data_IF_287282015386
#
_entry.id   IF_287282015386
#
_cell.length_a   1.000
_cell.length_b   1.000
_cell.length_c   1.000
_cell.angle_alpha   90.00
_cell.angle_beta   90.00
_cell.angle_gamma   90.00
#
_symmetry.space_group_name_H-M   'P 1'
#
loop_
_entity.id
_entity.type
_entity.pdbx_description
1 polymer ?
#
# COMPACT_ATOMS: atom_id res chain seq x y z
N UNK A 1 -26.60 16.24 21.14
CA UNK A 1 -25.99 14.77 21.47
C UNK A 1 -26.35 13.73 20.25
N UNK A 2 -24.92 13.82 19.37
CA UNK A 2 -25.47 13.25 18.37
C UNK A 2 -24.77 11.39 18.15
N UNK A 3 -25.92 10.62 18.08
CA UNK A 3 -25.21 9.06 17.76
C UNK A 3 -24.04 8.92 17.78
N UNK A 4 -23.76 8.61 18.41
CA UNK A 4 -22.08 7.56 19.39
C UNK A 4 -22.21 6.24 19.20
N UNK A 5 -23.42 5.80 19.08
CA UNK A 5 -24.09 4.21 18.75
C UNK A 5 -24.26 3.99 17.06
N UNK A 6 -24.61 4.57 16.11
CA UNK A 6 -25.11 3.82 15.18
C UNK A 6 -23.81 3.52 14.05
N UNK A 7 -22.62 4.53 14.21
CA UNK A 7 -21.09 4.22 13.66
C UNK A 7 -20.27 3.16 14.30
N UNK A 8 -20.70 2.96 15.47
CA UNK A 8 -19.83 1.85 16.42
C UNK A 8 -20.93 0.27 16.37
N UNK A 9 -22.03 0.27 16.17
CA UNK A 9 -23.13 -1.17 15.68
C UNK A 9 -22.76 -1.22 14.17
N UNK A 10 -22.53 -0.12 13.15
CA UNK A 10 -22.43 -0.80 12.08
C UNK A 10 -20.84 -0.98 11.53
N UNK A 11 -20.63 -0.61 12.78
CA UNK A 11 -18.98 -1.14 12.46
C UNK A 11 -18.39 -2.50 13.14
N UNK A 12 -19.29 -2.49 13.94
CA UNK A 12 -19.02 -3.73 14.90
C UNK A 12 -19.97 -5.33 14.22
N UNK A 13 -20.92 -4.87 13.79
CA UNK A 13 -21.72 -5.64 12.86
C UNK A 13 -20.74 -5.90 11.12
N UNK A 14 -20.25 -4.68 10.89
CA UNK A 14 -19.63 -4.91 9.60
C UNK A 14 -18.19 -5.99 10.01
N UNK A 15 -17.67 -5.59 10.84
CA UNK A 15 -16.28 -6.81 11.52
C UNK A 15 -17.19 -7.78 12.32
N UNK A 16 -17.84 -8.74 12.08
CA UNK A 16 -18.13 -9.77 12.77
C UNK A 16 -16.83 -10.21 13.71
N UNK A 17 -17.15 -9.75 14.90
CA UNK A 17 -15.85 -10.50 15.81
C UNK A 17 -15.95 -11.53 15.69
N UNK A 18 -16.51 -12.19 15.25
CA UNK A 18 -16.86 -13.71 14.96
C UNK A 18 -15.79 -13.78 13.32
N UNK A 19 -15.84 -13.03 12.44
CA UNK A 19 -15.44 -12.70 11.50
C UNK A 19 -13.79 -12.89 11.25
N UNK A 20 -13.32 -12.25 12.20
CA UNK A 20 -11.95 -11.22 12.65
C UNK A 20 -11.37 -12.57 13.48
N UNK A 21 -12.36 -13.39 14.60
CA UNK A 21 -11.79 -14.94 14.88
C UNK A 21 -11.62 -15.54 14.16
N UNK A 22 -12.61 -15.99 13.15
CA UNK A 22 -12.63 -17.19 12.41
C UNK A 22 -11.20 -17.01 11.34
N UNK A 23 -10.87 -15.64 11.08
CA UNK A 23 -10.14 -15.32 10.23
C UNK A 23 -8.63 -15.52 10.96
N UNK A 24 -8.32 -14.97 12.28
CA UNK A 24 -7.21 -15.41 13.11
C UNK A 24 -7.16 -16.68 13.18
N UNK A 25 -7.98 -17.89 13.70
CA UNK A 25 -7.99 -19.07 13.68
C UNK A 25 -7.77 -19.89 12.21
N UNK A 26 -8.18 -19.34 11.21
CA UNK A 26 -8.17 -19.70 9.88
C UNK A 26 -6.90 -19.67 9.29
N UNK A 27 -6.41 -18.67 9.56
CA UNK A 27 -5.24 -18.31 9.15
C UNK A 27 -4.01 -18.94 9.93
N UNK A 28 -3.91 -18.83 11.53
CA UNK A 28 -3.17 -19.63 12.42
C UNK A 28 -3.22 -20.78 12.52
N UNK A 29 -3.98 -21.80 11.43
CA UNK A 29 -4.42 -23.01 11.70
C UNK A 29 -3.48 -23.34 9.98
N UNK A 30 -2.95 -22.59 9.11
CA UNK A 30 -2.77 -22.20 7.97
C UNK A 30 -0.64 -22.29 8.33
N UNK A 31 -1.13 -21.19 9.21
CA UNK A 31 0.56 -20.51 10.36
C UNK A 31 0.69 -22.71 10.10
N UNK A 32 -0.09 -22.90 11.16
CA UNK A 32 0.30 -24.20 11.76
C UNK A 32 0.93 -25.28 11.33
N UNK A 33 0.05 -25.69 9.87
CA UNK A 33 -0.05 -26.53 8.69
C UNK A 33 1.40 -26.38 8.31
N UNK A 34 1.82 -25.22 8.08
CA UNK A 34 3.08 -24.60 7.56
C UNK A 34 4.44 -24.76 8.46
N UNK A 35 4.32 -24.75 9.37
CA UNK A 35 5.22 -24.63 10.28
C UNK A 35 5.89 -26.36 10.67
N UNK A 36 3.91 -27.14 10.73
CA UNK A 36 4.52 -28.67 10.75
C UNK A 36 5.15 -29.18 10.09
N UNK A 37 4.81 -29.27 8.43
CA UNK A 37 5.61 -29.13 7.36
C UNK A 37 7.40 -28.99 7.39
N UNK A 38 7.38 -27.18 7.63
CA UNK A 38 8.24 -26.95 8.38
C UNK A 38 9.59 -27.91 8.68
N UNK A 39 8.88 -27.79 9.80
CA UNK A 39 9.78 -29.29 11.35
C UNK A 39 9.49 -30.45 10.47
N UNK A 40 8.60 -31.15 9.79
CA UNK A 40 8.89 -32.06 9.26
C UNK A 40 10.10 -32.63 8.54
N UNK A 41 10.15 -31.34 7.41
CA UNK A 41 11.02 -31.55 6.48
C UNK A 41 12.58 -30.94 7.49
N UNK A 42 13.06 -30.40 8.69
CA UNK A 42 13.84 -30.08 9.19
C UNK A 42 14.55 -31.79 9.89
N UNK A 43 13.10 -32.37 10.74
CA UNK A 43 13.32 -33.10 11.47
C UNK A 43 14.09 -34.58 10.77
N UNK A 44 13.50 -34.46 9.09
CA UNK A 44 13.36 -35.79 8.20
C UNK A 44 15.37 -35.44 7.71
N UNK A 45 15.32 -33.90 7.36
CA UNK A 45 16.72 -33.67 6.89
C UNK A 45 17.58 -33.76 8.33
N UNK A 46 17.30 -33.69 9.61
CA UNK A 46 18.29 -34.29 10.64
C UNK A 46 18.36 -35.55 10.69
N UNK A 47 17.32 -36.28 10.83
CA UNK A 47 17.01 -37.60 10.92
C UNK A 47 17.99 -38.44 10.03
N UNK A 48 17.74 -38.25 8.42
CA UNK A 48 19.02 -38.58 7.20
C UNK A 48 20.39 -37.99 7.48
N UNK A 49 21.15 -37.32 8.48
CA UNK A 49 22.23 -36.71 8.33
C UNK A 49 23.39 -37.99 8.23
N UNK A 50 22.90 -38.51 9.53
CA UNK A 50 24.64 -40.02 8.91
C UNK A 50 24.18 -40.77 7.57
N UNK A 51 23.60 -40.79 7.42
CA UNK A 51 22.67 -41.29 5.74
C UNK A 51 23.67 -40.71 5.16
N UNK A 52 23.16 -39.24 4.97
CA UNK A 52 23.63 -38.19 3.90
C UNK A 52 25.07 -38.21 4.19
N UNK A 53 26.06 -37.96 5.32
CA UNK A 53 27.00 -37.80 5.92
C UNK A 53 27.82 -39.14 5.10
N UNK A 54 27.37 -40.39 5.52
CA UNK A 54 27.75 -41.61 4.73
C UNK A 54 28.03 -41.84 3.21
N UNK A 55 26.62 -41.18 2.51
CA UNK A 55 26.57 -41.16 1.00
C UNK A 55 28.04 -39.95 0.24
N UNK A 56 27.61 -38.92 1.52
CA UNK A 56 28.76 -37.76 0.85
C UNK A 56 30.27 -38.30 1.22
N UNK A 57 30.85 -39.29 1.21
CA UNK A 57 32.20 -39.77 1.52
C UNK A 57 32.33 -40.78 -0.03
N UNK A 58 31.32 -40.93 -0.67
CA UNK A 58 31.54 -42.17 -1.42
C UNK A 58 31.01 -41.83 -3.61
N UNK A 59 30.91 -40.70 -3.44
CA UNK A 59 30.33 -40.31 -5.04
C UNK A 59 31.07 -38.86 -5.18
N UNK A 60 32.04 -38.95 -5.98
CA UNK A 60 33.07 -37.72 -5.92
C UNK A 60 32.60 -36.37 -6.80
N UNK A 61 31.56 -36.43 -7.58
CA UNK A 61 30.60 -35.13 -8.23
C UNK A 61 29.46 -34.90 -8.13
N UNK A 62 28.56 -35.56 -7.75
CA UNK A 62 27.24 -35.91 -7.56
C UNK A 62 26.91 -35.38 -5.81
N UNK A 63 27.60 -35.95 -4.85
CA UNK A 63 27.31 -35.30 -3.86
C UNK A 63 27.97 -33.82 -3.11
N UNK A 64 28.71 -33.53 -3.97
CA UNK A 64 28.89 -31.97 -3.37
C UNK A 64 27.83 -30.66 -3.90
N UNK A 65 26.94 -31.27 -5.08
CA UNK A 65 26.08 -30.80 -5.55
C UNK A 65 24.69 -31.01 -4.84
N UNK A 66 24.59 -31.95 -4.62
CA UNK A 66 23.22 -32.41 -3.66
C UNK A 66 23.46 -31.56 -1.64
N UNK A 67 24.69 -31.66 -1.64
CA UNK A 67 25.03 -30.81 -0.48
C UNK A 67 24.86 -29.19 -0.23
N UNK A 68 25.87 -28.93 -1.68
CA UNK A 68 25.37 -27.30 -1.58
C UNK A 68 23.78 -27.28 -1.86
N UNK A 69 23.65 -27.74 -2.49
CA UNK A 69 21.82 -27.66 -3.51
C UNK A 69 20.68 -27.54 -2.24
N UNK A 70 20.99 -29.08 -0.72
CA UNK A 70 20.27 -28.39 -0.20
C UNK A 70 20.86 -27.38 1.10
N UNK A 71 21.69 -27.30 1.57
CA UNK A 71 22.36 -26.04 2.16
C UNK A 71 21.41 -24.78 1.76
N UNK A 72 21.96 -24.41 0.11
CA UNK A 72 21.23 -23.27 0.01
C UNK A 72 19.61 -23.44 0.07
N UNK A 73 19.20 -24.44 -0.26
CA UNK A 73 17.59 -24.42 -0.08
C UNK A 73 16.83 -23.93 1.14
N UNK A 74 17.78 -25.02 2.09
CA UNK A 74 17.68 -24.52 3.33
C UNK A 74 17.89 -22.89 4.08
N UNK A 75 18.38 -22.65 3.55
CA UNK A 75 19.10 -20.65 3.74
C UNK A 75 17.94 -20.22 2.87
N UNK A 76 17.60 -20.74 1.73
CA UNK A 76 16.07 -20.23 1.21
C UNK A 76 15.34 -19.94 2.09
N UNK A 77 14.78 -21.19 2.30
CA UNK A 77 13.51 -21.80 3.61
C UNK A 77 13.48 -20.84 5.12
N UNK A 78 14.84 -20.61 5.48
CA UNK A 78 15.03 -19.67 6.91
C UNK A 78 15.05 -18.30 6.22
N UNK A 79 14.89 -18.13 5.36
CA UNK A 79 15.14 -16.16 4.95
C UNK A 79 13.85 -16.09 4.46
N UNK A 80 12.79 -16.91 3.85
CA UNK A 80 11.67 -16.59 3.42
C UNK A 80 10.58 -17.26 4.72
N UNK A 81 10.80 -17.64 6.14
CA UNK A 81 10.53 -17.71 7.13
C UNK A 81 10.69 -16.29 8.14
N UNK A 82 12.20 -15.90 8.19
CA UNK A 82 12.54 -15.12 8.75
C UNK A 82 11.57 -13.41 8.49
N UNK A 83 11.50 -13.46 7.16
CA UNK A 83 10.40 -12.35 6.20
C UNK A 83 9.25 -12.46 6.77
N UNK A 84 8.75 -13.95 6.69
CA UNK A 84 6.98 -13.90 7.26
C UNK A 84 6.91 -13.67 8.71
N UNK A 85 7.61 -13.83 9.33
CA UNK A 85 7.91 -13.45 11.10
C UNK A 85 7.91 -11.88 10.96
N UNK A 86 8.36 -11.05 10.19
CA UNK A 86 8.61 -9.71 10.45
C UNK A 86 7.08 -8.72 9.70
N UNK A 87 7.09 -9.79 8.62
CA UNK A 87 5.47 -9.29 7.59
C UNK A 87 4.76 -9.70 8.96
N UNK A 88 4.61 -10.78 9.51
CA UNK A 88 3.21 -10.78 10.71
C UNK A 88 3.38 -9.64 11.50
N UNK A 89 4.66 -9.43 12.10
CA UNK A 89 5.01 -8.60 13.06
C UNK A 89 5.26 -7.03 12.76
N UNK A 90 4.91 -6.62 11.64
CA UNK A 90 4.87 -5.57 11.03
C UNK A 90 3.63 -5.37 10.42
N UNK A 91 3.09 -6.01 10.37
CA UNK A 91 1.12 -5.88 10.32
C UNK A 91 0.47 -6.00 11.12
N UNK A 92 0.71 -6.67 12.28
CA UNK A 92 0.15 -6.44 13.47
C UNK A 92 0.11 -5.34 14.06
N UNK A 93 1.57 -4.53 13.65
CA UNK A 93 1.99 -3.06 14.11
C UNK A 93 1.33 -2.19 13.36
N UNK A 94 0.69 -2.21 12.84
CA UNK A 94 0.39 -1.24 11.60
C UNK A 94 -0.77 -1.56 10.71
N UNK A 95 -1.19 -2.54 10.32
CA UNK A 95 -2.59 -3.26 10.21
C UNK A 95 -2.90 -4.42 9.53
N UNK A 96 -4.27 -5.42 10.02
CA UNK A 96 -3.92 -6.28 9.71
C UNK A 96 -4.68 -6.60 8.03
N UNK A 97 -5.16 -5.56 7.39
CA UNK A 97 -5.24 -5.70 6.07
C UNK A 97 -4.07 -5.44 5.01
N UNK A 98 -3.04 -5.26 5.66
CA UNK A 98 -1.44 -5.40 5.01
C UNK A 98 -1.08 -7.09 4.82
N UNK A 99 -1.30 -7.34 5.76
CA UNK A 99 -1.44 -9.26 5.58
C UNK A 99 -2.08 -10.12 4.64
N UNK A 100 -3.57 -9.42 4.55
CA UNK A 100 -4.36 -9.64 3.61
C UNK A 100 -4.48 -9.29 2.05
N UNK A 101 -3.64 -8.25 1.79
CA UNK A 101 -2.73 -7.74 0.56
C UNK A 101 -1.59 -8.56 0.04
N UNK A 102 -1.17 -9.17 1.11
CA UNK A 102 0.30 -10.06 0.67
C UNK A 102 -0.48 -11.53 0.26
N UNK A 103 -1.34 -11.84 1.32
CA UNK A 103 -2.24 -13.25 1.12
C UNK A 103 -2.42 -13.48 -0.10
N UNK A 104 -3.42 -12.47 -0.41
CA UNK A 104 -4.48 -12.06 -2.05
C UNK A 104 -2.98 -11.95 -2.88
N UNK A 105 -1.84 -11.53 -3.02
CA UNK A 105 -0.47 -11.12 -3.84
C UNK A 105 -0.54 -12.20 -4.75
N UNK A 106 -0.91 -12.60 -5.82
CA UNK A 106 -0.27 -14.00 -6.39
C UNK A 106 1.26 -14.47 -6.75
N UNK A 107 1.45 -12.77 -7.09
CA UNK A 107 2.71 -13.42 -6.85
C UNK A 107 3.74 -13.73 -5.78
N UNK A 108 3.24 -12.85 -4.63
CA UNK A 108 3.67 -13.59 -3.30
C UNK A 108 3.41 -14.61 -3.01
N UNK A 109 1.90 -15.82 -3.36
CA UNK A 109 1.74 -16.73 -2.63
C UNK A 109 2.61 -17.45 -4.47
N UNK A 110 2.87 -17.44 -5.18
CA UNK A 110 3.49 -17.70 -6.45
C UNK A 110 4.77 -18.45 -5.62
N UNK A 111 5.61 -17.05 -5.15
CA UNK A 111 6.89 -17.18 -4.17
C UNK A 111 6.77 -18.19 -3.06
N UNK A 112 5.95 -18.39 -2.35
CA UNK A 112 6.04 -19.29 -0.89
C UNK A 112 5.75 -20.39 -1.69
N UNK A 113 4.56 -20.55 -2.47
CA UNK A 113 4.53 -22.34 -3.59
C UNK A 113 6.36 -22.12 -4.46
N UNK A 114 6.75 -21.92 -4.93
CA UNK A 114 7.69 -22.24 -5.76
C UNK A 114 8.56 -22.81 -4.56
N UNK A 115 9.02 -21.62 -3.42
CA UNK A 115 10.23 -21.64 -2.58
C UNK A 115 9.73 -23.20 -1.82
N UNK A 116 8.65 -23.64 -1.44
CA UNK A 116 8.00 -24.73 -0.74
C UNK A 116 8.27 -25.50 -1.63
N UNK A 117 8.11 -25.59 -2.53
CA UNK A 117 7.65 -26.63 -3.85
C UNK A 117 9.38 -27.04 -4.24
N UNK A 118 10.09 -26.58 -4.01
CA UNK A 118 11.55 -26.57 -4.48
C UNK A 118 11.95 -27.61 -3.55
N UNK A 119 12.07 -26.70 -2.11
CA UNK A 119 12.10 -27.74 -0.49
C UNK A 119 12.03 -28.95 -0.82
N UNK A 120 10.45 -29.35 -1.40
CA UNK A 120 10.15 -30.44 -1.14
C UNK A 120 10.36 -30.92 -1.95
N UNK A 121 10.80 -30.72 -3.61
CA UNK A 121 11.53 -31.37 -4.41
C UNK A 121 12.62 -32.16 -4.24
N UNK A 122 13.85 -31.09 -2.99
CA UNK A 122 14.68 -31.57 -2.80
C UNK A 122 15.10 -32.52 -1.79
N UNK A 123 13.96 -32.65 -0.98
CA UNK A 123 13.39 -33.53 0.50
C UNK A 123 13.28 -35.14 -0.57
N UNK A 124 12.73 -35.60 -1.95
CA UNK A 124 12.45 -36.17 -2.40
C UNK A 124 13.72 -36.82 -3.11
N UNK A 125 14.44 -36.28 -3.92
CA UNK A 125 15.32 -36.19 -4.22
C UNK A 125 16.12 -37.12 -3.09
N UNK A 126 16.48 -36.28 -2.15
CA UNK A 126 17.10 -37.02 -1.36
C UNK A 126 16.70 -37.94 -0.58
N UNK A 127 15.47 -38.38 -0.17
CA UNK A 127 15.15 -39.71 -0.07
C UNK A 127 14.81 -40.64 -0.96
N UNK A 128 15.14 -40.73 -2.19
CA UNK A 128 14.73 -41.84 -3.36
C UNK A 128 16.20 -42.02 -4.11
N UNK A 129 16.70 -41.41 -3.54
CA UNK A 129 18.58 -41.74 -3.33
C UNK A 129 18.52 -41.60 -5.37
N UNK A 130 18.07 -41.20 -5.81
CA UNK A 130 17.70 -41.19 -7.64
C UNK A 130 18.99 -40.16 -8.19
N UNK A 131 19.88 -41.18 -9.13
CA UNK A 131 21.27 -40.77 -9.36
C UNK A 131 20.33 -39.56 -10.91
N UNK A 132 20.78 -38.58 -10.55
CA UNK A 132 20.06 -37.60 -11.36
C UNK A 132 21.24 -37.17 -12.39
N UNK A 133 20.44 -36.82 -13.91
CA UNK A 133 22.01 -36.78 -15.18
C UNK A 133 22.11 -35.32 -15.02
N UNK A 134 23.09 -34.66 -15.29
CA UNK A 134 24.06 -33.27 -15.99
C UNK A 134 23.23 -32.67 -15.95
N UNK A 135 21.80 -32.92 -16.80
CA UNK A 135 20.96 -31.86 -17.46
C UNK A 135 19.70 -31.41 -15.78
N UNK A 136 19.59 -32.55 -15.16
CA UNK A 136 18.57 -32.14 -14.14
C UNK A 136 19.57 -31.34 -12.83
N UNK A 137 21.11 -31.82 -12.70
CA UNK A 137 21.66 -30.55 -11.65
C UNK A 137 21.25 -29.37 -12.28
N UNK A 138 21.69 -28.77 -13.92
CA UNK A 138 21.58 -27.61 -14.15
C UNK A 138 19.66 -26.77 -14.07
N UNK A 139 19.33 -28.22 -14.04
CA UNK A 139 17.50 -27.66 -13.79
C UNK A 139 17.63 -27.26 -12.14
N UNK A 140 17.89 -27.75 -11.50
CA UNK A 140 17.78 -27.61 -10.20
C UNK A 140 18.49 -26.42 -9.43
N UNK A 141 19.55 -26.37 -9.69
CA UNK A 141 20.34 -25.08 -10.12
C UNK A 141 19.83 -23.58 -10.62
N UNK A 142 19.01 -23.55 -11.17
CA UNK A 142 18.74 -22.58 -12.24
C UNK A 142 17.21 -22.41 -11.22
N UNK A 143 16.48 -23.16 -10.26
CA UNK A 143 15.28 -23.23 -9.88
C UNK A 143 15.69 -22.91 -8.32
N UNK A 144 16.67 -23.21 -7.67
CA UNK A 144 17.64 -22.32 -6.43
C UNK A 144 17.61 -20.70 -7.00
N UNK A 145 18.67 -20.51 -7.59
CA UNK A 145 18.96 -19.62 -8.47
C UNK A 145 17.74 -18.17 -8.34
N UNK A 146 16.54 -18.88 -9.10
CA UNK A 146 15.53 -18.24 -9.29
C UNK A 146 14.81 -17.97 -8.12
N UNK A 147 14.55 -18.82 -7.04
CA UNK A 147 14.44 -18.41 -5.81
C UNK A 147 15.05 -17.24 -5.07
N UNK A 148 16.45 -17.33 -5.27
CA UNK A 148 17.43 -16.29 -4.43
C UNK A 148 16.47 -14.92 -5.06
N UNK A 149 16.69 -14.76 -6.74
CA UNK A 149 16.18 -13.77 -7.47
C UNK A 149 14.48 -13.41 -6.74
N UNK A 150 13.79 -14.00 -6.22
CA UNK A 150 12.67 -13.66 -6.37
C UNK A 150 12.44 -13.06 -4.98
N UNK A 151 13.45 -14.05 -3.84
CA UNK A 151 13.93 -13.39 -2.75
C UNK A 151 14.50 -12.21 -2.52
N UNK A 152 15.13 -11.26 -3.31
CA UNK A 152 15.60 -10.06 -3.60
C UNK A 152 14.75 -8.82 -4.00
N UNK A 153 13.47 -9.93 -4.79
CA UNK A 153 12.52 -8.46 -5.32
C UNK A 153 11.66 -8.48 -4.54
N UNK A 154 11.34 -9.32 -3.58
CA UNK A 154 10.38 -9.83 -2.08
C UNK A 154 10.78 -8.56 -0.85
N UNK A 155 12.52 -9.37 -0.44
CA UNK A 155 12.54 -8.10 0.15
C UNK A 155 12.64 -6.25 -0.02
N UNK A 156 12.40 -6.33 -1.37
CA UNK A 156 12.50 -4.18 -1.58
C UNK A 156 10.90 -4.30 -1.65
N UNK A 157 9.96 -5.41 -1.89
CA UNK A 157 8.59 -5.28 -1.58
C UNK A 157 8.22 -5.26 -0.12
N UNK A 158 8.64 -5.72 0.66
CA UNK A 158 9.18 -6.31 2.19
C UNK A 158 9.20 -4.54 2.84
N UNK A 159 10.69 -4.12 2.57
CA UNK A 159 10.77 -3.06 2.81
C UNK A 159 9.93 -1.77 2.75
N UNK A 160 8.83 -1.97 2.13
CA UNK A 160 7.80 -1.23 1.50
C UNK A 160 6.81 -1.19 2.38
N UNK A 161 6.45 -1.86 3.08
CA UNK A 161 5.69 -2.81 4.30
C UNK A 161 6.14 -2.26 5.94
N UNK A 162 7.38 -2.25 5.94
CA UNK A 162 7.75 -1.98 7.29
C UNK A 162 7.73 -0.91 7.39
N UNK A 163 7.57 0.06 6.29
CA UNK A 163 7.73 1.66 6.52
C UNK A 163 6.35 2.07 6.32
N UNK A 164 5.49 3.01 7.66
CA UNK A 164 4.37 3.79 7.60
C UNK A 164 4.24 4.10 6.30
N UNK A 165 5.11 4.75 5.62
CA UNK A 165 4.97 5.90 4.28
C UNK A 165 4.94 4.80 3.45
N UNK A 166 5.25 3.64 3.04
CA UNK A 166 5.04 3.36 1.65
C UNK A 166 3.73 2.49 2.06
N UNK A 167 3.89 1.54 3.54
CA UNK A 167 2.57 1.14 3.34
C UNK A 167 1.19 1.81 3.22
N UNK A 168 1.02 3.16 3.54
CA UNK A 168 -0.22 3.87 3.06
C UNK A 168 0.02 4.02 1.35
N UNK A 169 1.27 4.09 0.46
CA UNK A 169 0.97 4.28 -0.63
C UNK A 169 0.54 3.37 -1.75
N UNK A 170 0.93 1.87 -0.65
CA UNK A 170 0.96 0.98 -1.31
C UNK A 170 -0.62 0.46 -1.44
N UNK A 171 -1.22 0.39 0.10
CA UNK A 171 -2.72 -0.01 0.21
C UNK A 171 -3.34 0.89 -0.77
N UNK A 172 -3.11 2.42 -1.07
CA UNK A 172 -3.98 3.18 -1.80
C UNK A 172 -3.94 3.02 -3.55
N UNK A 173 -3.00 2.61 -3.80
CA UNK A 173 -2.79 2.74 -5.36
C UNK A 173 -3.16 1.32 -5.61
N UNK A 174 -2.61 -0.40 -5.15
CA UNK A 174 -3.41 -1.26 -5.75
C UNK A 174 -4.43 -1.44 -5.72
N UNK A 175 -5.12 -1.98 -6.74
CA UNK A 175 -6.84 -2.66 -6.33
C UNK A 175 -6.60 -3.94 -6.61
N UNK A 176 -7.18 -5.20 -6.02
CA UNK A 176 -7.28 -6.46 -6.01
C UNK A 176 -7.88 -6.56 -7.63
N UNK A 177 -6.66 -7.41 -8.50
CA UNK A 177 -7.65 -8.29 -9.70
C UNK A 177 -8.30 -8.90 -9.22
N UNK A 178 -9.37 -9.25 -8.65
CA UNK A 178 -10.02 -10.53 -8.58
C UNK A 178 -11.12 -10.06 -7.53
N UNK A 179 -11.69 -9.36 -6.59
CA UNK A 179 -12.09 -8.94 -5.14
C UNK A 179 -14.00 -9.05 -6.02
N UNK A 180 -14.46 -10.50 -6.30
CA UNK A 180 -15.90 -10.23 -6.39
C UNK A 180 -16.81 -10.07 -4.97
N UNK A 181 -16.41 -9.87 -4.08
CA UNK A 181 -16.89 -9.52 -2.43
C UNK A 181 -17.97 -8.15 -2.79
N UNK A 182 -19.30 -9.01 -2.99
CA UNK A 182 -20.64 -8.13 -3.41
C UNK A 182 -21.79 -9.17 -2.43
N UNK A 183 -20.97 -8.95 -0.93
CA UNK A 183 -21.69 -9.74 -0.16
C UNK A 183 -22.15 -9.06 0.69
N UNK A 184 -23.78 -8.90 0.88
CA UNK A 184 -24.28 -7.91 2.08
C UNK A 184 -23.80 -7.75 3.29
N UNK A 185 -22.71 -6.88 3.60
CA UNK A 185 -21.97 -6.75 4.66
C UNK A 185 -20.73 -6.45 4.83
N UNK A 186 -20.07 -7.20 3.82
CA UNK A 186 -18.48 -6.77 3.37
C UNK A 186 -18.23 -5.28 2.79
N UNK A 187 -17.22 -4.73 4.11
CA UNK A 187 -16.87 -3.42 3.10
C UNK A 187 -16.59 -3.30 1.93
N UNK A 188 -16.15 -2.70 1.44
CA UNK A 188 -15.57 -2.93 -0.50
C UNK A 188 -14.39 -3.23 -0.40
N UNK A 189 -13.56 -3.57 -1.70
CA UNK A 189 -11.76 -3.64 -1.46
C UNK A 189 -11.27 -2.04 -0.96
N UNK A 190 -11.91 -0.73 -1.97
CA UNK A 190 -11.96 0.29 -1.45
C UNK A 190 -11.98 1.08 0.40
N UNK A 191 -13.13 1.01 0.49
CA UNK A 191 -13.42 0.91 2.05
C UNK A 191 -12.52 0.45 3.02
N UNK A 192 -11.98 -0.80 2.65
CA UNK A 192 -11.05 -1.69 3.38
C UNK A 192 -9.68 -0.74 3.76
N UNK A 193 -9.65 -0.67 2.60
CA UNK A 193 -7.99 0.35 2.39
C UNK A 193 -8.16 1.33 3.11
N UNK A 194 -9.39 2.25 2.79
CA UNK A 194 -9.37 3.29 3.38
C UNK A 194 -9.45 3.56 5.26
N UNK A 195 -10.00 2.11 5.38
CA UNK A 195 -9.70 1.77 7.15
C UNK A 195 -8.33 1.25 7.54
N UNK A 196 -7.32 0.83 6.63
CA UNK A 196 -6.11 0.31 7.07
C UNK A 196 -5.36 1.50 7.05
N UNK A 197 -5.47 2.68 6.23
CA UNK A 197 -4.74 4.06 6.18
C UNK A 197 -4.89 4.74 7.75
N UNK A 198 -6.49 4.81 7.73
CA UNK A 198 -6.68 5.50 9.19
C UNK A 198 -6.40 4.81 10.54
N UNK A 199 -5.90 3.33 10.30
CA UNK A 199 -5.28 2.54 11.22
C UNK A 199 -3.99 2.77 11.84
N UNK A 200 -2.96 2.44 10.32
CA UNK A 200 -1.81 2.78 10.25
C UNK A 200 -1.36 4.46 10.86
N UNK A 201 -1.94 5.43 10.47
CA UNK A 201 -1.96 6.95 11.03
C UNK A 201 -2.34 6.88 12.57
N UNK A 202 -3.44 6.66 12.86
CA UNK A 202 -4.29 6.54 13.83
C UNK A 202 -3.01 5.94 15.25
N UNK A 203 -2.39 5.07 14.68
CA UNK A 203 -1.45 3.73 15.47
C UNK A 203 -0.42 4.50 15.42
N UNK A 204 0.18 5.34 14.51
CA UNK A 204 1.59 6.12 14.68
C UNK A 204 1.37 7.87 15.39
N UNK A 205 0.07 8.04 15.74
CA UNK A 205 -0.27 9.56 16.16
C UNK A 205 -0.76 8.99 17.61
N UNK A 206 -0.84 7.64 18.40
CA UNK A 206 -0.97 6.96 19.34
C UNK A 206 0.54 6.91 20.00
N UNK A 207 1.40 6.44 19.62
CA UNK A 207 2.74 6.42 19.99
C UNK A 207 3.70 7.47 19.58
N UNK A 208 2.61 8.27 19.35
CA UNK A 208 3.17 9.83 18.79
C UNK A 208 4.55 9.94 18.34
N UNK A 209 4.54 8.52 17.06
CA UNK A 209 5.53 9.44 16.18
C UNK A 209 5.04 10.28 14.94
N UNK A 210 5.26 11.31 15.14
CA UNK A 210 4.89 12.13 14.40
C UNK A 210 5.52 12.56 12.96
N UNK A 211 6.75 12.09 13.01
CA UNK A 211 7.79 11.90 11.89
C UNK A 211 7.07 10.86 10.51
N UNK A 212 6.30 9.90 11.14
CA UNK A 212 6.03 8.70 10.68
C UNK A 212 4.39 9.57 9.84
N UNK A 213 4.05 10.13 10.74
CA UNK A 213 2.69 10.82 10.34
C UNK A 213 2.94 12.16 9.30
N UNK A 214 3.47 12.89 9.41
CA UNK A 214 3.92 13.68 8.28
C UNK A 214 4.33 12.78 6.94
N UNK A 215 5.47 11.78 7.40
CA UNK A 215 5.72 11.36 6.19
C UNK A 215 4.56 10.43 5.46
N UNK A 216 3.37 9.61 5.91
CA UNK A 216 2.57 9.39 5.56
C UNK A 216 1.43 10.45 4.63
N UNK A 217 1.29 11.27 5.47
CA UNK A 217 0.14 12.34 4.45
C UNK A 217 1.05 13.11 3.32
N UNK A 218 2.87 13.29 3.02
CA UNK A 218 3.08 13.87 2.12
C UNK A 218 3.11 12.84 1.02
N UNK A 219 3.84 11.61 1.50
CA UNK A 219 3.45 9.88 0.53
C UNK A 219 1.54 10.31 -0.33
N UNK A 220 0.91 10.23 0.56
CA UNK A 220 -0.68 10.31 -0.01
C UNK A 220 -0.77 11.92 -0.75
N UNK A 221 -0.38 12.54 -0.11
CA UNK A 221 -0.31 14.00 -1.00
C UNK A 221 0.02 13.84 -2.74
N UNK A 222 1.43 13.18 -2.59
CA UNK A 222 2.50 13.71 -3.63
C UNK A 222 2.00 12.50 -4.94
N UNK A 223 1.40 11.27 -4.14
CA UNK A 223 0.81 10.56 -4.94
C UNK A 223 -0.98 10.34 -5.05
N UNK A 224 -1.96 11.67 -4.88
CA UNK A 224 -2.53 11.69 -4.83
C UNK A 224 -3.49 11.04 -6.31
N UNK A 225 -3.01 11.59 -7.19
CA UNK A 225 -3.35 11.19 -8.65
C UNK A 225 -3.15 9.93 -9.23
N UNK A 226 -2.68 8.93 -8.32
CA UNK A 226 -2.68 7.99 -8.78
C UNK A 226 -3.18 6.50 -8.20
N UNK A 227 -3.87 6.94 -7.36
CA UNK A 227 -5.21 6.42 -6.55
C UNK A 227 -6.26 5.93 -7.25
N UNK A 228 -6.28 4.83 -7.53
CA UNK A 228 -7.88 4.08 -8.44
C UNK A 228 -8.69 4.55 -8.04
N UNK A 229 -9.05 4.46 -6.55
CA UNK A 229 -10.15 4.70 -5.69
C UNK A 229 -10.47 6.35 -5.87
N UNK A 230 -9.65 7.57 -6.04
CA UNK A 230 -10.14 8.55 -6.28
C UNK A 230 -10.09 9.36 -7.43
N UNK A 231 -9.92 8.75 -8.22
CA UNK A 231 -9.53 9.00 -9.91
C UNK A 231 -10.45 8.32 -10.71
N UNK A 232 -10.00 6.75 -10.52
CA UNK A 232 -10.97 6.17 -12.13
C UNK A 232 -12.05 5.37 -11.11
N UNK A 233 -12.56 4.87 -10.37
CA UNK A 233 -13.69 4.25 -9.57
C UNK A 233 -15.07 5.10 -9.84
N UNK A 234 -15.99 4.56 -9.88
CA UNK A 234 -16.99 5.04 -10.35
C UNK A 234 -17.76 5.30 -8.96
N UNK A 235 -17.55 5.03 -7.78
CA UNK A 235 -18.15 5.56 -6.44
C UNK A 235 -16.58 6.60 -5.91
N UNK A 236 -15.84 6.82 -6.98
CA UNK A 236 -14.75 8.25 -6.20
C UNK A 236 -15.45 9.21 -5.29
N UNK A 237 -16.54 9.96 -5.75
CA UNK A 237 -16.98 10.87 -4.80
C UNK A 237 -17.44 10.71 -3.62
N UNK A 238 -17.70 9.33 -2.95
CA UNK A 238 -18.14 8.04 -1.70
C UNK A 238 -16.91 8.63 -1.09
N UNK A 239 -16.11 7.66 -1.87
CA UNK A 239 -14.60 7.60 -1.28
C UNK A 239 -13.36 8.85 -0.99
N UNK A 240 -13.87 10.27 -1.56
CA UNK A 240 -13.32 11.09 -1.22
C UNK A 240 -14.05 11.68 -0.01
N UNK A 241 -15.35 11.56 0.15
CA UNK A 241 -16.04 12.04 1.42
C UNK A 241 -15.48 11.12 2.71
N UNK A 242 -15.27 10.13 2.43
CA UNK A 242 -15.00 8.97 3.44
C UNK A 242 -13.54 9.26 3.85
N UNK A 243 -12.60 9.65 2.47
CA UNK A 243 -10.94 9.82 3.41
C UNK A 243 -11.27 11.55 4.18
N UNK A 244 -11.91 12.36 3.38
CA UNK A 244 -11.88 13.58 3.96
C UNK A 244 -12.36 13.38 5.95
N UNK A 245 -13.48 12.48 5.82
CA UNK A 245 -13.69 12.29 7.05
C UNK A 245 -12.53 11.62 8.24
N UNK A 246 -11.99 10.53 8.13
CA UNK A 246 -10.83 10.10 8.33
C UNK A 246 -9.85 11.30 8.42
N UNK A 247 -9.50 11.92 7.16
CA UNK A 247 -8.32 13.07 7.83
C UNK A 247 -8.68 13.81 8.99
N UNK A 248 -10.31 14.25 8.71
CA UNK A 248 -10.93 15.32 10.03
C UNK A 248 -10.37 14.58 11.58
N UNK A 249 -11.06 12.93 11.22
CA UNK A 249 -10.95 12.34 12.67
C UNK A 249 -9.45 12.15 12.74
N UNK A 250 -8.67 12.04 11.89
CA UNK A 250 -7.06 12.04 12.42
C UNK A 250 -6.37 13.04 13.61
N UNK A 251 -7.11 14.39 12.05
CA UNK A 251 -6.09 15.40 12.56
C UNK A 251 -6.77 15.79 14.19
N UNK A 252 -7.75 15.66 14.49
CA UNK A 252 -8.26 15.73 15.85
C UNK A 252 -7.70 14.84 16.96
N UNK A 253 -7.41 13.52 16.76
CA UNK A 253 -6.64 12.72 17.44
C UNK A 253 -5.20 13.44 17.77
N UNK A 254 -4.61 13.65 16.26
CA UNK A 254 -3.41 14.33 16.54
C UNK A 254 -3.58 15.55 16.90
N UNK A 255 -4.15 16.61 16.99
CA UNK A 255 -4.36 17.71 18.38
C UNK A 255 -4.42 17.34 19.42
N UNK A 256 -4.84 16.14 20.02
CA UNK A 256 -5.22 15.28 21.08
C UNK A 256 -3.67 14.90 21.65
N UNK A 257 -3.38 14.15 20.94
CA UNK A 257 -2.22 13.23 21.25
C UNK A 257 -1.34 14.20 20.94
N UNK A 258 -0.24 14.76 20.53
CA UNK A 258 0.89 15.37 19.05
C UNK A 258 1.02 16.80 19.88
N UNK A 259 0.26 17.76 19.63
CA UNK A 259 0.55 19.17 20.08
C UNK A 259 0.72 19.59 21.61
N UNK A 260 0.18 18.78 22.21
CA UNK A 260 0.38 19.05 23.42
C UNK A 260 2.17 18.81 24.34
N UNK A 261 2.47 17.34 23.46
CA UNK A 261 4.12 17.07 23.67
C UNK A 261 5.07 18.43 23.53
N UNK A 262 6.18 17.68 24.39
CA UNK A 262 7.35 19.04 23.78
C UNK A 262 8.00 19.62 22.93
N UNK A 263 7.78 18.69 21.52
CA UNK A 263 7.96 19.13 20.19
C UNK A 263 7.72 19.87 19.41
N UNK A 264 7.07 21.34 19.99
CA UNK A 264 6.55 21.89 19.40
C UNK A 264 6.49 22.04 18.19
N UNK A 265 7.89 22.24 17.56
CA UNK A 265 8.19 22.84 16.41
C UNK A 265 7.69 21.78 14.98
N UNK A 266 7.86 20.68 15.45
CA UNK A 266 7.69 19.37 14.83
C UNK A 266 6.31 18.91 14.28
N UNK A 267 5.71 19.12 16.09
CA UNK A 267 3.95 19.04 16.06
C UNK A 267 3.19 19.84 14.92
N UNK A 268 4.10 21.12 14.83
CA UNK A 268 3.28 22.08 13.74
C UNK A 268 3.21 21.88 12.62
N UNK A 269 4.41 21.18 12.20
CA UNK A 269 4.68 20.75 10.64
C UNK A 269 3.24 19.18 10.21
N UNK A 270 3.14 18.82 11.21
CA UNK A 270 2.00 17.81 10.88
C UNK A 270 0.62 18.33 10.56
N UNK A 271 0.34 19.52 11.53
CA UNK A 271 -0.82 20.58 11.17
C UNK A 271 -1.05 20.89 9.75
N UNK A 272 0.09 21.02 9.40
CA UNK A 272 0.48 21.64 7.99
C UNK A 272 0.24 20.79 6.92
N UNK A 273 1.19 19.24 6.96
CA UNK A 273 0.91 18.52 6.45
C UNK A 273 -0.85 17.89 5.94
N UNK A 274 -1.35 18.08 7.65
CA UNK A 274 -2.83 17.52 7.42
C UNK A 274 -3.54 18.76 6.69
N UNK A 275 -3.52 19.52 6.55
CA UNK A 275 -3.90 20.89 5.80
C UNK A 275 -3.54 21.04 4.44
N UNK A 276 -2.54 20.11 4.17
CA UNK A 276 -1.79 20.18 2.66
C UNK A 276 -3.00 19.07 2.18
N UNK A 277 -2.87 17.75 2.78
CA UNK A 277 -3.83 16.89 2.19
C UNK A 277 -5.32 16.99 2.25
N UNK A 278 -5.90 17.63 3.28
CA UNK A 278 -6.79 17.84 3.07
C UNK A 278 -7.60 18.61 2.03
N UNK A 279 -6.99 19.88 1.32
CA UNK A 279 -7.39 21.08 0.28
C UNK A 279 -6.81 20.03 -0.59
N UNK A 280 -6.25 19.12 -0.97
CA UNK A 280 -6.11 18.46 -2.24
C UNK A 280 -7.55 17.65 -2.11
N UNK A 281 -7.80 16.63 -1.12
CA UNK A 281 -8.89 15.89 -1.26
C UNK A 281 -10.33 16.71 -1.53
N UNK A 282 -10.09 17.62 -0.88
CA UNK A 282 -11.48 18.69 -0.29
C UNK A 282 -10.98 19.12 -2.26
N UNK A 283 -10.29 19.49 -2.73
CA UNK A 283 -10.65 20.58 -4.34
C UNK A 283 -10.58 19.10 -4.99
N UNK A 284 -10.38 18.11 -5.31
CA UNK A 284 -10.77 16.41 -6.10
C UNK A 284 -11.90 16.40 -5.86
N UNK A 285 -12.59 16.23 -4.54
CA UNK A 285 -13.96 16.01 -4.00
C UNK A 285 -15.19 16.89 -4.73
N UNK A 286 -15.03 18.38 -4.43
CA UNK A 286 -15.70 19.48 -4.88
C UNK A 286 -15.66 19.42 -6.38
N UNK A 287 -14.66 19.44 -7.57
CA UNK A 287 -14.51 19.33 -8.50
C UNK A 287 -15.38 18.45 -9.67
N UNK A 288 -15.41 16.85 -8.64
CA UNK A 288 -16.49 15.80 -8.73
C UNK A 288 -17.20 16.26 -8.60
N UNK A 289 -18.29 16.86 -7.38
CA UNK A 289 -19.45 16.95 -7.02
C UNK A 289 -19.99 18.20 -7.89
N UNK A 290 -19.30 18.90 -8.90
CA UNK A 290 -19.78 19.88 -9.68
C UNK A 290 -19.65 19.32 -11.16
N UNK A 291 -19.03 18.40 -11.40
CA UNK A 291 -19.03 18.06 -12.39
C UNK A 291 -20.30 17.25 -12.74
N UNK A 292 -20.86 16.35 -11.52
CA UNK A 292 -21.68 15.42 -11.64
C UNK A 292 -23.28 16.57 -11.64
N UNK A 293 -22.88 17.54 -11.46
CA UNK A 293 -24.46 18.65 -11.70
C UNK A 293 -24.35 18.89 -12.74
N UNK A 294 -23.42 19.09 -13.49
CA UNK A 294 -23.91 18.93 -14.96
C UNK A 294 -23.62 20.69 -15.34
N UNK A 295 -23.87 21.46 -14.04
CA UNK A 295 -23.45 22.93 -14.36
C UNK A 295 -22.25 23.92 -14.73
N UNK A 296 -22.12 24.23 -15.94
CA UNK A 296 -21.05 24.72 -15.90
C UNK A 296 -20.85 26.16 -15.12
N UNK A 297 -21.67 26.56 -14.76
CA UNK A 297 -21.29 27.92 -13.74
C UNK A 297 -20.97 27.70 -12.75
N UNK A 298 -21.29 26.35 -11.38
CA UNK A 298 -21.24 25.55 -10.67
C UNK A 298 -19.64 25.30 -10.60
N UNK A 299 -19.10 25.06 -11.92
CA UNK A 299 -17.51 24.09 -12.09
C UNK A 299 -17.27 25.78 -12.26
N UNK A 300 -17.35 26.97 -13.08
CA UNK A 300 -16.27 27.73 -13.26
C UNK A 300 -16.86 29.13 -11.91
N UNK A 301 -17.52 28.85 -11.38
CA UNK A 301 -17.41 29.86 -10.03
C UNK A 301 -16.88 29.01 -9.09
N UNK A 302 -16.08 27.48 -8.75
CA UNK A 302 -15.37 26.73 -8.25
C UNK A 302 -14.23 27.04 -8.20
N UNK A 303 -13.62 26.63 -10.05
CA UNK A 303 -12.62 27.08 -10.08
C UNK A 303 -11.81 28.66 -9.89
N UNK A 304 -12.74 29.33 -10.30
CA UNK A 304 -12.73 31.17 -10.60
C UNK A 304 -12.07 31.62 -8.90
N UNK A 305 -13.11 31.07 -7.99
CA UNK A 305 -12.94 31.03 -6.22
C UNK A 305 -11.23 30.67 -6.00
N UNK A 306 -11.18 29.37 -6.58
CA UNK A 306 -9.66 28.73 -6.35
C UNK A 306 -8.55 28.99 -6.72
N UNK A 307 -8.71 30.32 -8.32
CA UNK A 307 -7.72 30.72 -8.64
C UNK A 307 -7.43 32.39 -7.69
N UNK A 308 -8.64 32.60 -7.21
CA UNK A 308 -8.48 34.24 -6.55
C UNK A 308 -8.35 33.69 -5.40
N UNK A 309 -8.00 32.32 -4.62
CA UNK A 309 -7.71 32.33 -3.15
C UNK A 309 -6.52 31.96 -3.22
N UNK A 310 -5.60 31.57 -4.43
CA UNK A 310 -4.37 31.00 -4.60
C UNK A 310 -3.63 31.42 -2.98
N UNK A 311 -3.31 32.72 -3.74
CA UNK A 311 -2.60 34.11 -3.00
C UNK A 311 -2.87 33.90 -1.52
N UNK A 312 -3.61 33.55 -1.09
CA UNK A 312 -4.25 33.70 0.41
C UNK A 312 -4.25 32.18 1.35
N UNK A 313 -3.92 31.23 0.52
CA UNK A 313 -3.48 30.26 1.14
C UNK A 313 -2.06 30.28 1.82
N UNK A 314 -1.47 30.48 2.82
CA UNK A 314 -0.28 30.15 3.22
C UNK A 314 0.31 28.96 2.93
N UNK A 315 0.06 27.54 2.19
CA UNK A 315 0.72 26.65 1.85
C UNK A 315 0.96 26.62 0.53
N UNK A 316 0.22 27.80 0.00
CA UNK A 316 1.04 27.86 -1.62
C UNK A 316 2.25 28.66 -1.39
N UNK A 317 2.45 29.49 -0.61
CA UNK A 317 4.16 29.78 -0.16
C UNK A 317 4.88 28.84 -0.22
N UNK A 318 5.01 27.29 -0.22
CA UNK A 318 5.64 26.23 0.13
C UNK A 318 5.79 25.97 -1.90
N UNK A 319 6.85 26.13 -2.23
CA UNK A 319 7.47 26.10 -3.53
C UNK A 319 7.14 24.48 -3.81
N UNK A 320 7.68 23.82 -3.07
CA UNK A 320 7.03 22.05 -3.12
C UNK A 320 5.81 21.57 -2.99
N UNK A 321 5.13 22.13 -2.23
CA UNK A 321 3.41 21.92 -2.33
C UNK A 321 2.61 22.56 -3.68
N UNK A 322 3.32 23.69 -3.89
CA UNK A 322 2.76 24.53 -5.59
C UNK A 322 3.08 23.40 -6.69
N UNK A 323 4.08 22.90 -6.70
CA UNK A 323 4.87 21.98 -7.54
C UNK A 323 3.60 20.87 -7.99
N UNK A 324 3.70 20.10 -6.76
CA UNK A 324 2.49 18.83 -6.09
C UNK A 324 1.43 19.42 -7.10
N UNK A 325 0.61 20.43 -6.51
CA UNK A 325 -0.52 21.18 -6.88
C UNK A 325 -0.03 20.86 -8.30
N UNK A 326 0.56 21.55 -8.90
CA UNK A 326 0.75 21.83 -10.35
C UNK A 326 0.61 21.19 -11.33
N UNK A 327 1.33 19.83 -11.21
CA UNK A 327 1.22 18.52 -10.99
C UNK A 327 -0.33 17.89 -11.07
N UNK A 328 -1.03 18.25 -9.74
CA UNK A 328 -2.21 17.59 -9.64
C UNK A 328 -2.80 17.86 -10.94
N UNK A 329 -3.13 19.19 -11.60
CA UNK A 329 -4.35 20.17 -12.09
C UNK A 329 -3.77 19.22 -13.53
N UNK A 330 -2.49 19.51 -13.75
CA UNK A 330 -1.87 18.69 -15.25
C UNK A 330 -2.98 17.31 -15.47
N UNK A 331 -2.52 16.33 -14.38
CA UNK A 331 -3.18 15.07 -14.06
C UNK A 331 -4.96 15.07 -14.40
N UNK A 332 -5.45 16.14 -14.01
CA UNK A 332 -6.88 16.13 -13.51
C UNK A 332 -7.03 16.52 -14.71
N UNK A 333 -6.45 17.38 -15.95
CA UNK A 333 -6.84 17.73 -17.21
C UNK A 333 -6.80 16.71 -18.23
N UNK A 334 -5.29 15.66 -18.02
CA UNK A 334 -5.31 14.54 -18.83
C UNK A 334 -6.82 13.54 -18.34
N UNK A 335 -6.85 13.51 -17.34
CA UNK A 335 -8.00 12.59 -17.13
C UNK A 335 -9.37 12.44 -17.59
N UNK A 336 -10.00 14.33 -17.54
CA UNK A 336 -11.25 14.67 -17.83
C UNK A 336 -11.21 14.27 -19.44
N UNK A 337 -9.64 14.70 -20.17
CA UNK A 337 -9.52 14.69 -21.50
C UNK A 337 -9.99 13.04 -21.88
N UNK A 338 -9.28 12.31 -21.22
CA UNK A 338 -9.70 10.97 -21.14
C UNK A 338 -11.24 10.06 -21.42
N UNK A 339 -11.90 11.09 -19.91
CA UNK A 339 -13.14 10.39 -19.60
C UNK A 339 -14.50 11.64 -20.88
N UNK A 340 -13.85 12.36 -21.61
CA UNK A 340 -14.23 12.87 -22.77
C UNK A 340 -14.25 12.10 -24.19
N UNK A 341 -12.90 11.53 -24.57
CA UNK A 341 -12.94 10.62 -25.07
C UNK A 341 -13.71 9.54 -25.26
N UNK A 342 -13.87 8.61 -24.02
CA UNK A 342 -14.57 7.69 -23.51
C UNK A 342 -15.72 8.31 -23.70
N UNK A 343 -16.90 8.81 -23.73
CA UNK A 343 -18.01 9.92 -23.86
C UNK A 343 -18.37 10.03 -22.76
N UNK A 344 -17.67 9.96 -21.56
CA UNK A 344 -17.93 9.99 -19.74
C UNK A 344 -18.53 11.29 -19.56
N UNK A 345 -17.86 12.27 -20.58
CA UNK A 345 -17.44 13.85 -20.36
C UNK A 345 -18.48 14.36 -21.00
N UNK A 346 -19.47 14.92 -21.23
CA UNK A 346 -19.86 16.54 -22.22
C UNK A 346 -18.91 17.03 -23.19
N UNK A 347 -18.86 17.67 -23.84
CA UNK A 347 -17.90 18.02 -24.89
C UNK A 347 -17.65 19.61 -24.23
N UNK A 348 -18.66 20.36 -23.94
CA UNK A 348 -19.13 21.57 -23.53
C UNK A 348 -18.39 21.56 -21.94
N UNK A 349 -18.49 21.00 -21.21
CA UNK A 349 -18.17 20.64 -19.84
C UNK A 349 -16.87 20.56 -19.93
N UNK A 350 -16.55 19.62 -20.80
CA UNK A 350 -14.60 19.34 -20.44
C UNK A 350 -13.76 20.91 -21.40
N UNK A 351 -14.24 21.19 -22.33
CA UNK A 351 -14.15 22.63 -22.71
C UNK A 351 -13.63 23.85 -21.85
N UNK A 352 -14.78 23.76 -21.14
CA UNK A 352 -14.66 24.94 -19.70
C UNK A 352 -14.15 24.39 -19.07
N UNK A 353 -13.95 23.31 -18.72
CA UNK A 353 -12.80 22.60 -17.93
C UNK A 353 -11.28 23.13 -18.27
N UNK A 354 -11.00 23.02 -19.13
CA UNK A 354 -9.88 23.01 -19.93
C UNK A 354 -9.49 24.47 -19.70
N UNK A 355 -9.90 24.94 -20.01
CA UNK A 355 -9.92 26.95 -19.81
C UNK A 355 -10.25 26.85 -18.78
N UNK A 356 -10.65 26.62 -17.79
CA UNK A 356 -10.91 27.31 -16.19
C UNK A 356 -9.15 26.43 -15.64
N UNK A 357 -8.89 25.44 -15.67
CA UNK A 357 -7.59 24.35 -14.99
C UNK A 357 -6.65 25.21 -15.86
N UNK A 358 -6.46 25.17 -16.90
CA UNK A 358 -5.15 26.05 -18.04
C UNK A 358 -5.12 27.25 -16.81
N UNK A 359 -6.26 27.91 -16.93
CA UNK A 359 -5.50 29.43 -16.39
C UNK A 359 -5.59 29.14 -14.98
N UNK A 360 -5.92 28.22 -14.34
CA UNK A 360 -5.35 28.26 -12.60
C UNK A 360 -4.04 27.41 -12.61
N UNK A 361 -3.38 26.71 -13.54
CA UNK A 361 -2.23 26.28 -13.88
C UNK A 361 -1.11 27.13 -14.23
N UNK A 362 -1.72 28.37 -15.30
CA UNK A 362 -1.03 29.63 -15.51
C UNK A 362 -0.99 30.53 -13.81
N UNK A 363 -1.97 30.38 -12.73
CA UNK A 363 -1.83 31.16 -12.16
C UNK A 363 -0.67 31.00 -10.77
N UNK A 364 -0.94 29.37 -11.08
CA UNK A 364 0.32 28.54 -9.89
C UNK A 364 1.70 28.75 -11.08
N UNK A 365 2.05 28.28 -11.64
CA UNK A 365 2.91 29.05 -12.67
C UNK A 365 3.77 30.36 -12.49
N UNK A 366 3.01 31.03 -13.07
CA UNK A 366 3.69 32.63 -11.99
C UNK A 366 4.11 32.66 -10.51
N UNK A 367 2.75 32.10 -10.12
CA UNK A 367 3.16 32.19 -8.15
C UNK A 367 4.51 31.15 -7.72
N UNK A 368 4.57 30.27 -8.47
CA UNK A 368 6.65 29.45 -8.87
C UNK A 368 7.08 30.55 -8.77
N UNK A 369 7.07 31.03 -10.38
CA UNK A 369 7.87 31.98 -10.60
C UNK A 369 8.48 33.17 -9.61
N UNK A 370 7.63 33.58 -8.85
CA UNK A 370 7.46 34.68 -7.95
C UNK A 370 8.89 34.28 -7.11
N UNK A 371 8.17 33.05 -6.06
CA UNK A 371 9.04 32.25 -5.38
C UNK A 371 10.38 31.88 -6.04
N UNK A 372 10.78 31.84 -6.14
CA UNK A 372 11.58 30.89 -7.33
C UNK A 372 12.78 32.73 -7.27
N UNK A 373 12.40 33.81 -7.73
CA UNK A 373 12.82 34.91 -7.58
C UNK A 373 12.82 35.65 -6.24
N UNK A 374 12.74 35.51 -5.34
CA UNK A 374 12.77 35.57 -4.12
C UNK A 374 13.72 34.96 -3.03
N UNK A 375 13.94 33.39 -3.94
CA UNK A 375 15.16 33.06 -3.46
C UNK A 375 16.46 33.11 -4.10
N UNK A 376 16.35 33.88 -5.26
CA UNK A 376 18.03 33.97 -5.55
C UNK A 376 18.21 35.78 -5.53
N UNK A 377 17.79 36.45 -4.75
CA UNK A 377 18.05 37.95 -3.73
C UNK A 377 18.29 37.56 -2.50
#
# INVERSE_FOLDING_TARGET
MFAFEGFKWEIVEIFDWKGLKKLQTTFQNYLLILSMIVSIAVVVAIKNYDSLWSLITNSSDSSNFLTVGSILATISALLVSISWVIIQTSSDRLSNILMWIWVRDVRFLTFVVISFTTVFLFILISLTHVQLHVIDYGIIYYVIMLNFLMYALYIKAFANVINPKYAVDLILRDKDIGDKSGGYGDLTDAESRLFAVYEIIEKRIKVGDVYAVIKCLNMINKNFNKYWMFIKDEKREKYLRDFLRILSKLRVEYRKNCLNRKNKPYSKKGLEAFKKTEFIVSFYKTIEEKIKTRDINSINKFLSETYNNISNYEMFNDKTYLEIFVHHLKELLEKYEKEKNENKLDEEIFNELKDELEKLINKCNNKLRELESQNNN
#
